data_IF_389641760234
#
_entry.id   IF_389641760234
#
_cell.length_a   1.000
_cell.length_b   1.000
_cell.length_c   1.000
_cell.angle_alpha   90.00
_cell.angle_beta   90.00
_cell.angle_gamma   90.00
#
_symmetry.space_group_name_H-M   'P 1'
#
loop_
_entity.id
_entity.type
_entity.pdbx_description
1 polymer ?
#
# COMPACT_ATOMS: atom_id res chain seq x y z
N UNK A 1 -39.75 15.44 -18.11
CA UNK A 1 -38.56 14.97 -19.34
C UNK A 1 -37.41 16.25 -20.06
N UNK A 2 -36.50 16.06 -19.41
CA UNK A 2 -35.71 15.77 -18.46
C UNK A 2 -34.46 15.58 -20.10
N UNK A 3 -33.38 16.42 -19.62
CA UNK A 3 -31.65 16.84 -19.92
C UNK A 3 -31.30 17.81 -19.39
N UNK A 4 -30.64 17.54 -19.09
CA UNK A 4 -29.04 17.77 -18.64
C UNK A 4 -29.36 18.98 -17.45
N UNK A 5 -29.51 17.98 -16.15
CA UNK A 5 -28.13 19.00 -15.42
C UNK A 5 -27.10 18.22 -15.32
N UNK A 6 -25.81 17.90 -16.57
CA UNK A 6 -24.71 16.93 -16.45
C UNK A 6 -23.38 17.55 -16.67
N UNK A 7 -23.43 19.36 -15.77
CA UNK A 7 -22.94 20.29 -15.05
C UNK A 7 -22.45 20.08 -14.23
N UNK A 8 -23.24 19.69 -13.01
CA UNK A 8 -22.90 20.08 -11.40
C UNK A 8 -21.91 18.35 -11.52
N UNK A 9 -22.30 17.20 -11.81
CA UNK A 9 -21.96 15.63 -11.56
C UNK A 9 -20.54 15.59 -11.95
N UNK A 10 -20.09 16.53 -13.09
CA UNK A 10 -18.42 16.75 -13.59
C UNK A 10 -17.72 17.71 -12.84
N UNK A 11 -18.72 18.38 -12.25
CA UNK A 11 -17.68 19.40 -11.27
C UNK A 11 -17.58 18.46 -9.40
N UNK A 12 -18.31 18.06 -9.20
CA UNK A 12 -18.51 17.66 -7.80
C UNK A 12 -17.49 15.74 -7.77
N UNK A 13 -16.32 15.76 -9.37
CA UNK A 13 -15.91 14.54 -8.91
C UNK A 13 -14.51 14.89 -9.45
N UNK A 14 -13.69 16.53 -9.63
CA UNK A 14 -12.57 16.64 -9.92
C UNK A 14 -11.65 16.54 -8.73
N UNK A 15 -10.84 14.83 -9.18
CA UNK A 15 -9.42 14.74 -8.27
C UNK A 15 -8.66 15.65 -8.36
N UNK A 16 -7.99 16.45 -7.84
CA UNK A 16 -6.92 17.36 -7.95
C UNK A 16 -5.56 16.74 -7.88
N UNK A 17 -4.26 17.12 -8.75
CA UNK A 17 -2.86 16.41 -8.52
C UNK A 17 -2.59 16.50 -7.24
N UNK A 18 -3.12 17.28 -6.54
CA UNK A 18 -2.69 18.16 -5.14
C UNK A 18 -3.48 16.74 -4.40
N UNK A 19 -4.80 16.40 -4.55
CA UNK A 19 -5.17 15.48 -3.71
C UNK A 19 -4.83 13.93 -3.53
N UNK A 20 -4.49 14.01 -5.07
CA UNK A 20 -3.66 12.57 -5.07
C UNK A 20 -2.40 12.34 -4.83
N UNK A 21 -1.64 12.88 -4.93
CA UNK A 21 0.03 13.57 -4.52
C UNK A 21 -0.57 13.05 -2.69
N UNK A 22 -1.39 13.98 -1.84
CA UNK A 22 -1.48 13.35 -0.84
C UNK A 22 -2.17 12.35 -0.04
N UNK A 23 -2.40 11.60 -1.17
CA UNK A 23 -3.13 10.41 -0.93
C UNK A 23 -1.83 9.65 -1.41
N UNK A 24 -0.85 9.74 -2.12
CA UNK A 24 -0.08 8.68 -2.06
C UNK A 24 1.22 8.50 -0.88
N UNK A 25 1.05 10.29 -0.67
CA UNK A 25 2.18 10.35 0.85
C UNK A 25 1.84 9.50 1.76
N UNK A 26 0.26 10.00 2.41
CA UNK A 26 -0.18 9.03 3.43
C UNK A 26 -0.17 7.14 3.24
N UNK A 27 -0.38 7.42 1.85
CA UNK A 27 -0.42 5.46 1.73
C UNK A 27 1.32 5.14 1.71
N UNK A 28 2.14 6.16 1.55
CA UNK A 28 3.64 5.34 1.58
C UNK A 28 3.87 5.64 3.15
N UNK A 29 3.50 6.53 3.48
CA UNK A 29 3.72 6.55 5.18
C UNK A 29 3.19 5.18 5.34
N UNK A 30 2.03 4.92 5.41
CA UNK A 30 1.25 3.78 5.97
C UNK A 30 2.28 2.35 5.63
N UNK A 31 2.71 2.53 4.59
CA UNK A 31 3.15 1.30 3.60
C UNK A 31 4.78 1.06 4.53
N UNK A 32 5.17 2.27 5.02
CA UNK A 32 6.35 2.34 5.47
C UNK A 32 6.67 1.75 6.72
N UNK A 33 5.46 2.26 7.53
CA UNK A 33 5.27 2.04 9.31
C UNK A 33 4.98 0.03 8.65
N UNK A 34 3.94 -0.20 8.15
CA UNK A 34 3.46 -1.52 7.45
C UNK A 34 5.03 -2.31 7.37
N UNK A 35 5.39 -1.76 6.88
CA UNK A 35 7.17 -2.77 6.53
C UNK A 35 8.52 -2.33 7.60
N UNK A 36 7.99 -1.53 8.13
CA UNK A 36 8.63 -1.48 9.72
C UNK A 36 7.87 -2.26 10.68
N UNK A 37 7.21 -2.72 10.84
CA UNK A 37 6.64 -3.59 11.80
C UNK A 37 6.52 -4.35 11.55
N UNK A 38 6.03 -5.01 10.35
CA UNK A 38 6.57 -6.57 9.42
C UNK A 38 8.47 -6.93 10.18
N UNK A 39 9.02 -6.17 9.67
CA UNK A 39 10.60 -6.74 9.39
C UNK A 39 10.32 -6.99 11.63
N UNK A 40 10.04 -5.99 12.81
CA UNK A 40 10.14 -6.14 13.70
C UNK A 40 9.38 -7.47 14.31
N UNK A 41 8.59 -8.15 13.88
CA UNK A 41 7.65 -9.44 14.00
C UNK A 41 8.44 -10.48 13.43
N UNK A 42 9.19 -9.86 12.63
CA UNK A 42 10.11 -11.32 11.67
C UNK A 42 11.37 -11.19 12.71
N UNK A 43 11.67 -10.31 13.20
CA UNK A 43 13.04 -10.84 14.51
C UNK A 43 12.43 -10.79 15.56
N UNK A 44 11.15 -11.11 16.33
CA UNK A 44 10.82 -11.54 17.16
C UNK A 44 10.90 -13.17 17.09
N UNK A 45 10.18 -13.69 15.95
CA UNK A 45 9.73 -14.64 15.33
C UNK A 45 10.91 -15.56 15.20
N UNK A 46 12.52 -15.00 14.61
CA UNK A 46 13.26 -15.50 13.78
C UNK A 46 14.51 -15.72 15.73
N UNK A 47 14.36 -14.94 16.53
CA UNK A 47 14.79 -14.60 18.21
C UNK A 47 13.78 -16.14 18.58
N UNK A 48 12.82 -16.54 18.67
CA UNK A 48 12.31 -17.67 19.14
C UNK A 48 12.29 -19.05 18.59
N UNK A 49 12.60 -18.46 17.07
CA UNK A 49 12.92 -20.23 16.54
C UNK A 49 14.75 -20.12 16.68
N UNK A 50 15.63 -19.62 17.03
CA UNK A 50 16.99 -19.16 16.90
C UNK A 50 17.20 -20.03 18.76
N UNK A 51 16.57 -20.15 19.29
CA UNK A 51 16.78 -19.93 20.94
C UNK A 51 16.98 -21.87 21.23
N UNK A 52 16.13 -22.71 20.44
CA UNK A 52 16.25 -24.10 20.44
C UNK A 52 14.77 -24.70 20.40
N UNK A 53 13.94 -24.56 19.22
CA UNK A 53 13.03 -24.64 19.01
C UNK A 53 12.95 -25.91 18.49
N UNK A 54 12.74 -27.34 19.08
CA UNK A 54 12.80 -28.75 18.26
C UNK A 54 11.11 -29.13 18.69
N UNK A 55 10.68 -29.95 17.46
CA UNK A 55 9.49 -30.78 17.57
C UNK A 55 8.26 -30.45 16.63
N UNK A 56 8.04 -31.55 16.30
CA UNK A 56 6.19 -31.73 15.30
C UNK A 56 5.71 -30.04 15.31
N UNK A 57 4.74 -29.89 16.34
CA UNK A 57 4.15 -28.44 16.71
C UNK A 57 4.76 -27.59 16.12
N UNK A 58 6.42 -27.25 15.91
CA UNK A 58 7.24 -26.14 15.55
C UNK A 58 7.18 -26.33 14.32
N UNK A 59 7.21 -27.42 13.56
CA UNK A 59 6.83 -27.11 12.20
C UNK A 59 5.49 -27.12 11.81
N UNK A 60 4.58 -26.86 11.86
CA UNK A 60 3.12 -26.39 11.86
C UNK A 60 2.91 -24.93 12.19
N UNK A 61 3.81 -24.33 13.28
CA UNK A 61 3.81 -22.44 13.53
C UNK A 61 4.87 -22.30 12.37
N UNK A 62 5.96 -23.39 12.04
CA UNK A 62 6.73 -22.32 11.13
C UNK A 62 6.51 -22.25 9.87
N UNK A 63 5.81 -23.32 9.28
CA UNK A 63 4.87 -23.17 7.91
C UNK A 63 4.12 -21.67 7.60
N UNK A 64 3.27 -21.92 9.17
CA UNK A 64 1.96 -20.90 9.45
C UNK A 64 2.55 -19.46 9.45
N UNK A 65 3.71 -19.39 9.71
CA UNK A 65 5.06 -18.04 10.26
C UNK A 65 5.40 -17.83 8.13
N UNK A 66 5.74 -18.49 7.76
CA UNK A 66 6.19 -18.37 6.67
C UNK A 66 5.59 -18.15 5.18
N UNK A 67 4.01 -18.56 5.42
CA UNK A 67 2.83 -18.46 5.06
C UNK A 67 2.19 -16.84 4.90
N UNK A 68 2.10 -16.66 6.11
CA UNK A 68 1.89 -15.30 7.25
C UNK A 68 2.93 -14.31 6.27
N UNK A 69 4.28 -14.45 6.22
CA UNK A 69 5.48 -13.30 6.59
C UNK A 69 5.51 -13.21 4.67
N UNK A 70 5.37 -14.23 4.07
CA UNK A 70 4.77 -14.30 2.12
C UNK A 70 3.92 -12.74 1.84
N UNK A 71 2.50 -13.30 2.46
CA UNK A 71 1.43 -12.70 2.43
C UNK A 71 1.76 -10.95 2.44
N UNK A 72 1.96 -11.09 3.99
CA UNK A 72 2.35 -9.59 4.46
C UNK A 72 3.17 -8.62 3.55
N UNK A 73 4.34 -9.38 3.14
CA UNK A 73 5.51 -8.75 1.87
C UNK A 73 4.92 -8.35 0.36
N UNK A 74 3.81 -9.68 -0.06
CA UNK A 74 2.57 -9.15 -0.96
C UNK A 74 2.04 -8.04 -0.76
N UNK A 75 1.55 -7.57 0.24
CA UNK A 75 0.87 -6.06 0.45
C UNK A 75 1.58 -5.16 1.27
N UNK A 76 3.11 -5.31 0.91
CA UNK A 76 4.02 -4.44 0.79
C UNK A 76 4.15 -3.76 -0.65
N UNK A 77 4.92 -5.12 -0.92
CA UNK A 77 4.73 -4.75 -2.62
C UNK A 77 3.62 -3.54 -3.28
N UNK A 78 2.24 -4.50 -3.15
CA UNK A 78 1.33 -4.31 -3.54
C UNK A 78 0.90 -2.48 -3.02
N UNK A 79 1.25 -2.03 -1.95
CA UNK A 79 0.75 -1.17 -1.40
C UNK A 79 2.33 0.21 -1.86
N UNK A 80 3.59 -0.17 -2.51
CA UNK A 80 4.16 0.41 -2.78
C UNK A 80 4.11 0.53 -4.45
N UNK A 81 3.31 -0.47 -5.00
CA UNK A 81 2.92 -0.29 -6.64
C UNK A 81 1.66 1.04 -6.52
N UNK A 82 0.82 1.01 -5.38
CA UNK A 82 -0.20 1.56 -5.24
C UNK A 82 0.53 3.12 -5.44
N UNK A 83 1.27 3.38 -4.77
CA UNK A 83 1.70 4.80 -4.18
C UNK A 83 2.96 5.04 -5.47
N UNK A 84 3.32 4.13 -6.29
CA UNK A 84 4.37 4.73 -7.57
C UNK A 84 2.90 4.99 -8.68
N UNK A 85 1.58 4.46 -8.91
CA UNK A 85 0.80 4.76 -9.79
C UNK A 85 0.12 5.93 -9.20
N UNK A 86 -0.60 6.80 -7.70
CA UNK A 86 -0.78 7.64 -7.74
C UNK A 86 0.10 8.72 -8.05
N UNK A 87 1.44 8.35 -7.47
CA UNK A 87 2.45 9.53 -8.08
C UNK A 87 2.30 9.87 -9.30
N UNK A 88 2.67 8.81 -10.33
CA UNK A 88 2.33 8.63 -11.50
C UNK A 88 1.15 10.03 -12.44
N UNK A 89 -0.03 9.79 -12.09
CA UNK A 89 -1.13 10.37 -12.12
C UNK A 89 -1.28 11.40 -11.49
N UNK A 90 -0.85 11.94 -10.43
CA UNK A 90 -0.21 13.23 -10.57
C UNK A 90 0.04 14.08 -10.89
N UNK A 91 1.45 13.51 -11.31
CA UNK A 91 2.21 14.05 -12.33
C UNK A 91 2.06 14.26 -13.76
N UNK A 92 0.76 13.23 -14.19
CA UNK A 92 0.02 13.03 -15.63
C UNK A 92 -0.54 14.63 -15.31
N UNK A 93 -1.58 14.76 -14.16
CA UNK A 93 -2.39 16.30 -14.13
C UNK A 93 -1.48 16.99 -14.80
N UNK A 94 -0.77 17.36 -14.31
CA UNK A 94 0.39 18.59 -14.13
C UNK A 94 0.47 19.17 -15.85
N UNK A 95 0.92 17.72 -16.61
CA UNK A 95 1.14 17.75 -17.76
C UNK A 95 0.25 17.97 -18.80
N UNK A 96 -0.85 17.75 -18.56
CA UNK A 96 -2.28 18.15 -18.79
C UNK A 96 -2.99 19.60 -18.92
N UNK A 97 -2.84 20.18 -17.43
CA UNK A 97 -3.02 21.23 -17.38
C UNK A 97 -1.82 22.70 -17.98
N UNK A 98 -0.89 22.01 -18.94
CA UNK A 98 0.04 23.08 -19.17
C UNK A 98 -0.35 24.01 -20.27
N UNK A 99 -1.06 25.08 -20.73
CA UNK A 99 -1.62 25.81 -21.67
C UNK A 99 -0.59 25.66 -22.64
N UNK A 100 -0.61 25.36 -23.94
CA UNK A 100 0.02 25.51 -25.10
C UNK A 100 -0.07 27.08 -25.44
#
# INVERSE_FOLDING_TARGET
MGIADSGDARELLQITPTQVAFVADQVGEATAEFANRLRHVDGEVTTLLGSGWRGTPGGQFHDAFVEWHEGASKVVDGMTELVAALRTAAQNFDNTDQPQ
#
